data_IF_757956971587
#
_entry.id   IF_757956971587
#
_cell.length_a   1.000
_cell.length_b   1.000
_cell.length_c   1.000
_cell.angle_alpha   90.00
_cell.angle_beta   90.00
_cell.angle_gamma   90.00
#
_symmetry.space_group_name_H-M   'P 1'
#
loop_
_entity.id
_entity.type
_entity.pdbx_description
1 polymer ?
#
# COMPACT_ATOMS: atom_id res chain seq x y z
N UNK A 1 -1.20 -23.13 -11.55
CA UNK A 1 -0.04 -22.97 -12.38
C UNK A 1 -0.78 -22.65 -13.63
N UNK A 2 -0.73 -22.49 -14.68
CA UNK A 2 -1.91 -22.50 -15.97
C UNK A 2 -2.42 -20.97 -16.26
N UNK A 3 -3.17 -20.56 -14.84
CA UNK A 3 -3.76 -19.41 -15.36
C UNK A 3 -4.06 -18.68 -15.90
N UNK A 4 -2.34 -17.98 -16.26
CA UNK A 4 -1.91 -17.18 -17.40
C UNK A 4 -2.30 -17.25 -18.98
N UNK A 5 -2.84 -17.98 -19.30
CA UNK A 5 -3.15 -18.81 -20.43
C UNK A 5 -5.14 -18.86 -20.43
N UNK A 6 -5.64 -18.45 -19.21
CA UNK A 6 -6.61 -19.72 -19.24
C UNK A 6 -7.66 -18.00 -18.62
N UNK A 7 -7.32 -16.83 -18.16
CA UNK A 7 -8.15 -15.95 -17.83
C UNK A 7 -7.58 -14.68 -18.69
N UNK A 8 -8.97 -13.62 -19.06
CA UNK A 8 -8.55 -12.43 -19.38
C UNK A 8 -9.58 -11.74 -18.73
N UNK A 9 -9.36 -10.62 -18.27
CA UNK A 9 -7.92 -9.65 -18.76
C UNK A 9 -6.86 -10.15 -18.21
N UNK A 10 -5.61 -9.81 -18.92
CA UNK A 10 -4.58 -10.32 -17.91
C UNK A 10 -3.24 -8.67 -18.21
N UNK A 11 -2.65 -8.33 -16.97
CA UNK A 11 -1.88 -6.73 -17.09
C UNK A 11 -0.59 -7.32 -16.53
N UNK A 12 0.26 -6.21 -17.21
CA UNK A 12 1.57 -6.48 -16.54
C UNK A 12 2.07 -5.13 -16.43
N UNK A 13 2.80 -4.52 -14.90
CA UNK A 13 3.18 -3.43 -14.27
C UNK A 13 4.88 -3.84 -14.55
N UNK A 14 5.37 -3.00 -15.80
CA UNK A 14 7.11 -3.08 -15.35
C UNK A 14 7.23 -2.13 -14.28
N UNK A 15 7.74 -1.81 -13.24
CA UNK A 15 8.38 -1.59 -12.29
C UNK A 15 10.00 -1.24 -11.92
N UNK A 16 10.79 -0.53 -12.67
CA UNK A 16 11.75 0.25 -12.59
C UNK A 16 12.60 1.13 -11.26
N UNK A 17 13.03 0.26 -10.88
CA UNK A 17 13.44 0.47 -9.13
C UNK A 17 15.15 0.63 -8.88
N UNK A 18 15.39 2.28 -8.76
CA UNK A 18 16.56 2.30 -8.49
C UNK A 18 16.88 2.74 -7.17
N UNK A 19 17.74 2.41 -6.39
CA UNK A 19 18.24 2.62 -4.96
C UNK A 19 19.58 2.94 -5.56
N UNK A 20 19.96 4.24 -4.73
CA UNK A 20 21.20 4.90 -4.49
C UNK A 20 21.47 5.09 -2.89
N UNK A 21 22.76 4.44 -2.23
CA UNK A 21 22.96 4.75 -0.58
C UNK A 21 24.13 5.25 -0.83
N UNK A 22 24.59 6.73 -0.65
CA UNK A 22 25.87 7.44 -0.31
C UNK A 22 26.13 7.05 0.86
N UNK A 23 26.32 5.74 1.76
CA UNK A 23 27.77 6.25 2.38
C UNK A 23 28.29 4.26 1.98
N UNK A 24 29.58 5.12 2.06
CA UNK A 24 30.29 4.02 1.58
C UNK A 24 30.77 2.52 2.43
N UNK A 25 30.42 2.57 3.78
CA UNK A 25 30.45 1.41 4.29
C UNK A 25 29.41 0.08 4.17
N UNK A 26 28.61 1.15 4.04
CA UNK A 26 27.61 0.06 3.91
C UNK A 26 26.34 0.48 2.75
N UNK A 27 26.68 0.88 1.89
CA UNK A 27 26.30 0.94 -0.14
C UNK A 27 25.69 -0.36 -0.54
N UNK A 28 26.37 -1.14 -0.65
CA UNK A 28 25.96 -2.44 -1.71
C UNK A 28 24.99 -3.14 -0.62
N UNK A 29 25.25 -3.39 0.97
CA UNK A 29 24.56 -3.97 1.26
C UNK A 29 23.11 -3.64 1.99
N UNK A 30 22.92 -2.44 1.84
CA UNK A 30 21.56 -1.39 2.26
C UNK A 30 21.09 -1.37 0.81
N UNK A 31 21.57 -1.12 -0.39
CA UNK A 31 20.69 -1.16 -1.72
C UNK A 31 20.40 -2.52 -1.97
N UNK A 32 20.77 -3.48 -1.58
CA UNK A 32 20.64 -5.10 -1.87
C UNK A 32 19.32 -5.40 -0.91
N UNK A 33 19.30 -4.55 0.47
CA UNK A 33 18.42 -5.15 1.44
C UNK A 33 17.22 -4.08 1.29
N UNK A 34 17.44 -2.82 0.41
CA UNK A 34 16.36 -2.19 -0.17
C UNK A 34 15.65 -2.60 -1.51
N UNK A 35 16.20 -3.73 -2.17
CA UNK A 35 15.81 -4.44 -3.17
C UNK A 35 14.88 -5.58 -3.08
N UNK A 36 15.48 -6.19 -2.16
CA UNK A 36 15.26 -7.46 -1.10
C UNK A 36 13.78 -7.11 -0.62
N UNK A 37 13.61 -5.85 -0.08
CA UNK A 37 12.54 -5.38 0.87
C UNK A 37 11.39 -4.91 -0.62
N UNK A 38 11.69 -4.35 -1.32
CA UNK A 38 11.00 -3.98 -2.47
C UNK A 38 10.21 -4.95 -3.39
N UNK A 39 11.06 -6.23 -3.39
CA UNK A 39 10.57 -7.58 -4.38
C UNK A 39 9.73 -7.87 -3.32
N UNK A 40 9.62 -8.11 -1.82
CA UNK A 40 9.10 -8.28 -0.98
C UNK A 40 7.47 -7.63 -0.81
N UNK A 41 7.61 -6.13 -1.01
CA UNK A 41 6.35 -5.30 -0.94
C UNK A 41 5.78 -6.01 -2.24
N UNK A 42 6.44 -5.32 -3.17
CA UNK A 42 5.36 -5.56 -3.83
C UNK A 42 5.14 -7.15 -4.41
N UNK A 43 5.54 -8.03 -4.13
CA UNK A 43 4.95 -9.46 -4.28
C UNK A 43 3.75 -9.64 -3.08
N UNK A 44 3.56 -9.13 -2.19
CA UNK A 44 2.72 -8.96 -0.97
C UNK A 44 1.45 -8.13 -1.01
N UNK A 45 1.83 -7.10 -1.95
CA UNK A 45 0.80 -5.85 -2.05
C UNK A 45 0.27 -6.42 -3.92
N UNK A 46 1.08 -7.40 -4.50
CA UNK A 46 -0.01 -7.47 -5.34
C UNK A 46 -0.76 -8.90 -4.82
N UNK A 47 -0.39 -9.83 -4.27
CA UNK A 47 -0.94 -11.06 -3.78
C UNK A 47 -2.30 -10.12 -2.64
N UNK A 48 -2.24 -9.19 -2.04
CA UNK A 48 -3.48 -8.44 -1.31
C UNK A 48 -4.39 -7.74 -2.21
N UNK A 49 -4.24 -6.92 -3.21
CA UNK A 49 -4.58 -6.61 -4.57
C UNK A 49 -5.68 -7.69 -4.71
N UNK A 50 -5.05 -8.66 -5.36
CA UNK A 50 -5.70 -9.60 -6.06
C UNK A 50 -7.14 -10.39 -5.00
N UNK A 51 -6.48 -10.29 -3.79
CA UNK A 51 -7.33 -11.43 -2.69
C UNK A 51 -8.49 -10.19 -2.46
N UNK A 52 -8.17 -8.64 -2.81
CA UNK A 52 -9.36 -7.41 -2.41
C UNK A 52 -10.18 -7.25 -3.45
N UNK A 53 -10.11 -7.96 -4.19
CA UNK A 53 -10.41 -7.87 -6.05
C UNK A 53 -12.39 -7.49 -5.37
N UNK A 54 -13.11 -8.69 -4.58
CA UNK A 54 -14.00 -7.87 -4.46
C UNK A 54 -14.71 -6.55 -3.66
N UNK A 55 -13.32 -5.97 -3.24
CA UNK A 55 -13.77 -4.72 -2.71
C UNK A 55 -13.73 -3.49 -3.59
N UNK A 56 -12.56 -3.91 -4.16
CA UNK A 56 -12.31 -2.54 -5.36
C UNK A 56 -13.19 -2.65 -6.68
N UNK A 57 -13.31 -4.02 -7.25
CA UNK A 57 -13.80 -3.98 -8.04
C UNK A 57 -15.13 -3.25 -8.48
N UNK A 58 -15.70 -2.35 -9.82
CA UNK A 58 -16.50 -1.74 -9.84
C UNK A 58 -16.66 0.18 -9.54
N UNK A 59 -15.88 -0.14 -8.15
CA UNK A 59 -15.36 1.36 -7.81
C UNK A 59 -15.34 2.56 -8.96
N UNK A 60 -15.69 3.94 -8.63
CA UNK A 60 -15.53 4.79 -9.76
C UNK A 60 -14.60 5.85 -9.52
N UNK A 61 -13.49 6.49 -10.31
CA UNK A 61 -12.75 6.91 -9.78
C UNK A 61 -13.18 8.47 -8.63
N UNK A 62 -14.36 8.39 -8.67
CA UNK A 62 -14.65 9.24 -7.72
C UNK A 62 -14.69 8.51 -6.02
N UNK A 63 -15.53 7.65 -6.40
CA UNK A 63 -15.03 6.41 -4.74
C UNK A 63 -13.85 6.33 -4.53
N UNK A 64 -12.60 6.08 -5.72
CA UNK A 64 -11.22 5.49 -4.84
C UNK A 64 -10.88 7.26 -4.52
N UNK A 65 -11.02 8.64 -4.82
CA UNK A 65 -10.89 9.43 -4.18
C UNK A 65 -11.28 10.00 -2.48
N UNK A 66 -12.42 9.77 -2.87
CA UNK A 66 -13.21 9.69 -1.57
C UNK A 66 -12.63 8.56 -0.42
N UNK A 67 -12.70 8.32 -0.92
CA UNK A 67 -11.38 6.75 -0.11
C UNK A 67 -10.38 7.26 0.28
N UNK A 68 -9.77 8.08 -0.99
CA UNK A 68 -7.84 8.35 -0.17
C UNK A 68 -8.37 9.77 1.12
N UNK A 69 -9.16 10.13 1.09
CA UNK A 69 -9.40 11.48 1.38
C UNK A 69 -9.85 10.96 3.22
N UNK A 70 -10.77 10.03 3.08
CA UNK A 70 -10.96 9.55 4.45
C UNK A 70 -9.25 8.77 5.24
N UNK A 71 -9.15 7.96 4.12
CA UNK A 71 -7.99 7.24 4.71
C UNK A 71 -6.43 8.09 5.55
N UNK A 72 -6.29 9.74 4.87
CA UNK A 72 -5.77 10.10 5.31
C UNK A 72 -5.74 10.74 6.22
N UNK A 73 -7.57 11.50 6.26
CA UNK A 73 -7.55 12.00 7.56
C UNK A 73 -7.55 11.26 8.99
N UNK A 74 -7.73 9.98 8.65
CA UNK A 74 -8.06 9.22 9.91
C UNK A 74 -6.63 8.62 10.32
N UNK A 75 -5.07 8.74 8.88
CA UNK A 75 -4.14 8.79 9.35
C UNK A 75 -3.18 9.64 10.26
N UNK A 76 -3.56 10.82 9.37
CA UNK A 76 -2.93 11.78 10.05
C UNK A 76 -3.43 12.17 11.42
N UNK A 77 -4.84 12.10 12.02
CA UNK A 77 -5.47 11.74 13.03
C UNK A 77 -4.73 10.86 14.23
N UNK A 78 -4.07 9.97 13.87
CA UNK A 78 -3.62 8.55 14.57
C UNK A 78 -2.46 8.80 14.59
N UNK A 79 -1.36 10.02 13.70
CA UNK A 79 -0.22 10.05 13.79
C UNK A 79 -0.60 11.53 15.24
N UNK A 80 -1.26 12.28 14.93
CA UNK A 80 -1.61 13.51 15.54
C UNK A 80 -2.32 12.49 17.58
N UNK A 81 -3.04 11.86 17.61
CA UNK A 81 -2.91 10.99 19.01
C UNK A 81 -1.19 10.47 19.66
N UNK A 82 -0.83 9.63 18.57
CA UNK A 82 0.69 9.21 18.83
C UNK A 82 1.35 10.09 18.67
N UNK A 83 1.52 11.17 18.42
CA UNK A 83 2.79 12.33 18.87
C UNK A 83 1.83 13.24 20.53
N UNK A 84 1.23 12.87 20.74
CA UNK A 84 0.69 13.55 21.98
C UNK A 84 0.15 14.86 21.18
N UNK A 85 -0.13 15.43 20.33
CA UNK A 85 -0.98 17.07 19.89
C UNK A 85 -2.22 16.92 19.95
N UNK A 86 -3.11 15.64 19.76
CA UNK A 86 -4.55 15.62 20.02
C UNK A 86 -4.93 14.37 21.17
N UNK A 87 -6.27 15.22 21.71
CA UNK A 87 -6.64 14.23 23.02
C UNK A 87 -6.68 12.37 22.07
N UNK A 88 -6.41 11.98 22.99
CA UNK A 88 -6.81 10.18 22.77
C UNK A 88 -8.03 9.89 22.80
N UNK A 89 -8.50 9.59 21.32
CA UNK A 89 -9.44 9.19 20.56
C UNK A 89 -9.91 7.35 20.69
N UNK A 90 -10.50 6.97 21.45
CA UNK A 90 -10.68 5.37 20.95
C UNK A 90 -10.90 5.33 19.24
N UNK A 91 -9.88 4.34 18.87
CA UNK A 91 -10.38 4.12 16.97
C UNK A 91 -11.30 3.81 16.74
N UNK A 92 -12.14 3.13 17.22
CA UNK A 92 -13.57 2.82 17.57
C UNK A 92 -14.60 3.45 16.95
N UNK A 93 -14.13 5.03 18.02
CA UNK A 93 -14.81 6.06 16.70
C UNK A 93 -14.62 6.92 15.64
N UNK A 94 -14.02 6.38 15.14
CA UNK A 94 -13.88 6.73 13.81
C UNK A 94 -14.47 6.51 12.91
N UNK A 95 -14.66 7.00 11.65
CA UNK A 95 -15.63 6.45 10.94
C UNK A 95 -14.53 5.17 10.21
N UNK A 96 -15.51 3.85 10.32
CA UNK A 96 -15.06 3.00 9.24
C UNK A 96 -14.08 3.09 8.37
N UNK A 97 -12.74 2.97 7.77
CA UNK A 97 -12.33 2.67 6.90
C UNK A 97 -13.15 1.59 6.39
N UNK A 98 -13.86 1.69 4.75
CA UNK A 98 -14.61 0.74 4.29
C UNK A 98 -13.27 -0.11 3.52
N UNK A 99 -13.18 -1.24 3.98
CA UNK A 99 -13.09 -2.02 3.20
C UNK A 99 -14.68 -2.57 2.84
N UNK A 100 -15.17 -3.14 2.04
CA UNK A 100 -16.33 -4.28 2.09
C UNK A 100 -15.65 -5.65 1.22
#
# INVERSE_FOLDING_TARGET
KGWEREVEPVMCAYKLVYAEFDYPLLQGKVEEFMHAYQTNLFTTANRNLWCWVDEWHGMSLHDVRDYEREVAERTNLITSIKSGLAPYQPLETLPPIKPR
#
